data_IF_918308877508
#
_entry.id   IF_918308877508
#
_cell.length_a   1.000
_cell.length_b   1.000
_cell.length_c   1.000
_cell.angle_alpha   90.00
_cell.angle_beta   90.00
_cell.angle_gamma   90.00
#
_symmetry.space_group_name_H-M   'P 1'
#
loop_
_entity.id
_entity.type
_entity.pdbx_description
1 polymer ?
#
# COMPACT_ATOMS: atom_id res chain seq x y z
N UNK A 1 -0.20 10.10 4.07
CA UNK A 1 -0.21 9.24 5.07
C UNK A 1 -1.67 7.97 4.98
N UNK A 2 -0.80 6.88 5.14
CA UNK A 2 -2.02 5.81 5.28
C UNK A 2 -1.90 5.00 3.62
N UNK A 3 -0.93 5.32 3.13
CA UNK A 3 -1.06 4.32 1.70
C UNK A 3 0.37 3.38 2.07
N UNK A 4 1.06 3.44 2.82
CA UNK A 4 2.27 2.89 3.20
C UNK A 4 1.45 1.71 3.86
N UNK A 5 0.47 2.24 5.15
CA UNK A 5 -0.46 1.03 5.62
C UNK A 5 -0.24 -0.05 5.28
N UNK A 6 -0.47 -0.31 3.74
CA UNK A 6 -1.02 -2.10 3.24
C UNK A 6 0.60 -2.66 3.63
N UNK A 7 1.81 -2.14 3.15
CA UNK A 7 2.63 -3.21 3.07
C UNK A 7 2.52 -3.36 4.33
N UNK A 8 2.53 -2.86 5.05
CA UNK A 8 2.73 -3.34 6.70
C UNK A 8 1.95 -4.22 7.32
N UNK A 9 0.71 -4.43 6.59
CA UNK A 9 -0.34 -5.29 7.08
C UNK A 9 0.13 -6.92 5.98
N UNK A 10 1.12 -6.83 5.53
CA UNK A 10 1.59 -8.15 4.79
C UNK A 10 2.78 -8.68 4.95
N UNK A 11 3.20 -7.81 6.47
CA UNK A 11 4.61 -8.58 6.86
C UNK A 11 4.66 -10.04 6.73
N UNK A 12 5.07 -10.69 6.77
CA UNK A 12 4.93 -12.31 6.34
C UNK A 12 4.50 -12.86 8.21
N UNK A 13 5.48 -12.06 9.10
CA UNK A 13 5.10 -12.65 10.57
C UNK A 13 3.75 -11.97 11.05
N UNK A 14 3.48 -11.11 10.42
CA UNK A 14 1.83 -10.67 10.39
C UNK A 14 1.45 -11.56 10.00
N UNK A 15 1.30 -12.22 8.68
CA UNK A 15 -0.05 -13.09 8.29
C UNK A 15 0.34 -14.07 8.89
N UNK A 16 1.55 -14.58 9.32
CA UNK A 16 1.02 -16.19 9.96
C UNK A 16 0.52 -15.75 11.26
N UNK A 17 0.65 -14.77 11.75
CA UNK A 17 0.13 -14.36 13.01
C UNK A 17 -1.89 -14.31 12.83
N UNK A 18 -1.91 -13.79 11.92
CA UNK A 18 -3.16 -13.26 11.24
C UNK A 18 -3.85 -14.90 11.02
N UNK A 19 -3.12 -15.57 10.13
CA UNK A 19 -3.21 -16.96 9.49
C UNK A 19 -3.94 -17.94 10.84
N UNK A 20 -3.20 -18.06 11.71
CA UNK A 20 -3.16 -18.86 13.08
C UNK A 20 -4.07 -18.05 14.34
N UNK A 21 -4.72 -16.47 13.98
CA UNK A 21 -5.13 -16.29 15.06
C UNK A 21 -6.93 -15.84 14.58
N UNK A 22 -7.90 -16.45 15.27
CA UNK A 22 -9.26 -15.61 14.36
C UNK A 22 -9.24 -14.26 14.30
N UNK A 23 -9.32 -13.50 13.11
CA UNK A 23 -9.19 -12.27 12.89
C UNK A 23 -9.86 -11.09 13.41
N UNK A 24 -11.14 -12.02 14.55
CA UNK A 24 -12.34 -11.60 15.25
C UNK A 24 -11.52 -11.81 16.40
N UNK A 25 -10.32 -11.92 17.15
CA UNK A 25 -9.06 -11.90 18.28
C UNK A 25 -8.53 -11.04 17.94
N UNK A 26 -8.11 -9.93 17.02
CA UNK A 26 -6.82 -8.66 17.11
C UNK A 26 -8.17 -8.07 17.38
N UNK A 27 -8.66 -7.64 18.51
CA UNK A 27 -9.07 -6.67 19.23
C UNK A 27 -7.78 -5.80 19.86
N UNK A 28 -7.54 -4.96 19.39
CA UNK A 28 -6.69 -3.70 19.75
C UNK A 28 -7.12 -2.71 20.20
N UNK A 29 -7.20 -3.91 21.99
CA UNK A 29 -7.49 -2.50 23.04
C UNK A 29 -6.94 -1.29 23.40
N UNK A 30 -7.51 -0.51 23.66
CA UNK A 30 -6.70 1.05 23.97
C UNK A 30 -7.57 1.07 24.81
N UNK A 31 -7.46 1.75 26.53
CA UNK A 31 -8.24 2.24 27.56
C UNK A 31 -9.16 3.47 26.57
N UNK A 32 -10.91 2.83 26.49
CA UNK A 32 -11.67 4.24 26.07
C UNK A 32 -11.70 4.35 24.67
N UNK A 33 -10.97 3.26 24.05
CA UNK A 33 -11.72 3.39 22.22
C UNK A 33 -11.78 2.09 21.88
N UNK A 34 -13.31 1.98 20.95
CA UNK A 34 -13.64 0.98 20.83
C UNK A 34 -12.71 0.01 20.08
N UNK A 35 -13.35 -1.16 19.87
CA UNK A 35 -12.64 -2.44 19.47
C UNK A 35 -12.85 -2.41 17.96
N UNK A 36 -11.73 -2.67 17.39
CA UNK A 36 -11.84 -2.57 16.07
C UNK A 36 -11.48 -3.62 14.99
N UNK A 37 -12.00 -4.68 14.18
CA UNK A 37 -10.95 -5.16 13.19
C UNK A 37 -10.09 -5.04 12.24
N UNK A 38 -8.89 -5.07 11.62
CA UNK A 38 -8.28 -5.04 11.16
C UNK A 38 -8.85 -4.34 9.25
N UNK A 39 -9.94 -5.05 9.22
CA UNK A 39 -10.57 -4.78 7.67
C UNK A 39 -10.89 -3.42 8.10
N UNK A 40 -11.72 -3.57 9.42
CA UNK A 40 -12.13 -2.09 10.04
C UNK A 40 -11.36 -0.91 9.85
N UNK A 41 -10.30 -1.16 10.53
CA UNK A 41 -9.04 -0.35 10.77
C UNK A 41 -8.42 0.51 9.20
N UNK A 42 -8.52 -0.47 8.81
CA UNK A 42 -8.02 -0.42 7.11
C UNK A 42 -9.03 0.43 6.58
N UNK A 43 -9.90 -0.30 6.21
CA UNK A 43 -11.07 0.32 5.67
C UNK A 43 -11.56 2.01 6.01
N UNK A 44 -11.38 2.42 7.40
CA UNK A 44 -11.78 3.61 7.46
C UNK A 44 -10.14 4.55 7.73
N UNK A 45 -9.50 4.13 7.38
CA UNK A 45 -8.22 5.04 7.31
C UNK A 45 -7.80 4.84 9.25
N UNK A 46 -7.98 3.87 10.08
CA UNK A 46 -7.81 4.35 11.55
C UNK A 46 -6.11 4.36 11.96
N UNK A 47 -5.64 5.40 12.10
CA UNK A 47 -4.40 5.73 12.30
C UNK A 47 -3.91 5.12 13.71
N UNK A 48 -4.70 5.71 15.07
CA UNK A 48 -5.02 4.99 15.95
C UNK A 48 -4.17 3.23 16.07
N UNK A 49 -4.95 2.86 15.28
CA UNK A 49 -4.87 1.21 15.05
C UNK A 49 -3.62 0.90 14.43
N UNK A 50 -3.71 1.72 13.54
CA UNK A 50 -2.41 1.17 12.88
C UNK A 50 -0.89 1.34 13.25
N UNK A 51 -0.99 2.42 14.39
CA UNK A 51 0.32 2.56 15.13
C UNK A 51 0.00 1.53 16.43
N UNK A 52 -0.60 1.13 16.96
CA UNK A 52 -0.47 0.20 18.12
C UNK A 52 -0.46 -1.61 17.31
N UNK A 53 -0.61 -1.60 15.97
CA UNK A 53 -0.11 -3.03 15.37
C UNK A 53 1.07 -2.79 15.23
N UNK A 54 1.62 -1.79 14.63
CA UNK A 54 3.24 -1.52 14.46
C UNK A 54 3.77 -1.89 15.77
N UNK A 55 3.72 -1.14 16.86
CA UNK A 55 3.83 -1.16 17.67
C UNK A 55 3.70 -2.74 18.90
N UNK A 56 3.10 -3.31 18.55
CA UNK A 56 2.75 -4.83 18.94
C UNK A 56 3.79 -5.85 17.81
N UNK A 57 4.02 -5.57 16.69
CA UNK A 57 4.97 -6.39 15.98
C UNK A 57 6.25 -5.80 16.28
N UNK A 58 6.37 -4.58 16.45
CA UNK A 58 7.65 -4.23 16.50
C UNK A 58 8.09 -3.44 15.58
N UNK A 59 8.94 -2.03 15.59
CA UNK A 59 9.39 -1.53 14.59
C UNK A 59 10.70 -1.82 13.93
N UNK A 60 11.48 -2.64 14.38
CA UNK A 60 12.61 -3.21 13.18
C UNK A 60 12.09 -4.24 12.75
N UNK A 61 11.29 -5.02 12.88
CA UNK A 61 10.65 -5.89 12.02
C UNK A 61 9.80 -4.98 11.20
N UNK A 62 9.05 -4.34 10.89
CA UNK A 62 8.39 -3.50 10.20
C UNK A 62 9.42 -3.05 9.43
N UNK A 63 10.57 -2.47 9.52
CA UNK A 63 11.33 -1.68 8.46
C UNK A 63 12.42 -2.67 7.91
N UNK A 64 12.50 -3.79 8.33
CA UNK A 64 13.04 -4.53 7.88
C UNK A 64 12.09 -5.00 6.12
N UNK A 65 11.02 -5.73 6.84
CA UNK A 65 9.49 -6.23 5.41
C UNK A 65 9.60 -4.91 4.41
N UNK A 66 9.56 -3.38 4.83
CA UNK A 66 9.72 -2.52 4.32
C UNK A 66 10.37 -2.12 3.73
N UNK A 67 12.04 -2.71 3.87
CA UNK A 67 13.09 -3.02 2.89
C UNK A 67 13.09 -4.11 2.00
N UNK A 68 12.75 -5.31 2.34
CA UNK A 68 12.27 -6.00 1.52
C UNK A 68 11.46 -5.97 0.67
N UNK A 69 10.44 -4.88 0.74
CA UNK A 69 9.50 -4.89 -0.30
C UNK A 69 10.08 -3.95 -1.29
N UNK A 70 11.55 -3.20 -1.12
CA UNK A 70 12.24 -2.20 -1.90
C UNK A 70 12.46 -0.72 -1.45
N UNK A 71 11.24 -0.48 -0.29
CA UNK A 71 11.37 0.90 0.36
C UNK A 71 12.61 1.23 0.87
N UNK A 72 13.14 2.66 0.66
CA UNK A 72 14.24 3.00 0.68
C UNK A 72 13.78 4.59 1.99
N UNK A 73 15.04 4.72 2.67
CA UNK A 73 15.45 6.12 3.65
C UNK A 73 14.62 5.96 5.07
N UNK A 74 13.82 4.58 5.66
CA UNK A 74 12.90 4.15 6.48
C UNK A 74 13.12 4.99 7.85
N UNK A 75 12.21 5.82 8.47
CA UNK A 75 12.57 6.77 9.76
C UNK A 75 12.38 6.00 10.91
N UNK A 76 13.47 5.92 11.57
CA UNK A 76 13.70 4.69 12.67
C UNK A 76 12.38 4.89 14.24
N UNK A 77 10.96 4.93 13.63
CA UNK A 77 10.26 5.98 14.35
C UNK A 77 8.50 5.41 14.16
N UNK A 78 7.87 5.10 14.72
CA UNK A 78 6.40 4.52 14.56
C UNK A 78 5.58 5.71 13.58
N UNK A 79 5.61 7.01 13.26
CA UNK A 79 5.39 7.80 12.13
C UNK A 79 5.53 6.62 11.21
N UNK A 80 6.30 5.80 10.50
CA UNK A 80 6.41 4.91 9.55
C UNK A 80 4.62 4.41 9.32
N UNK A 81 4.37 3.96 10.00
CA UNK A 81 2.75 3.22 10.30
C UNK A 81 2.07 4.13 9.62
N UNK A 82 2.30 5.85 9.02
CA UNK A 82 1.26 6.60 8.76
C UNK A 82 2.39 6.66 7.48
N UNK A 83 3.28 6.64 6.91
CA UNK A 83 3.29 6.47 5.67
C UNK A 83 4.57 7.90 5.40
N UNK A 84 5.18 8.28 6.79
CA UNK A 84 5.74 9.23 7.07
C UNK A 84 7.28 9.34 6.20
N UNK A 85 7.69 8.99 4.71
CA UNK A 85 8.72 8.79 4.33
C UNK A 85 8.72 9.53 3.20
N UNK A 86 9.25 9.88 2.37
CA UNK A 86 9.50 10.22 0.60
C UNK A 86 9.30 9.24 0.02
N UNK A 87 8.57 9.18 -0.81
CA UNK A 87 8.55 7.93 -1.94
C UNK A 87 7.96 8.67 -3.00
N UNK A 88 9.00 8.27 -4.27
CA UNK A 88 8.46 8.78 -5.99
C UNK A 88 7.31 7.89 -5.95
N UNK A 89 6.14 8.38 -6.92
CA UNK A 89 5.33 7.59 -7.55
C UNK A 89 5.70 6.49 -8.51
N UNK A 90 6.98 6.57 -9.04
CA UNK A 90 7.21 5.73 -9.65
C UNK A 90 8.10 4.18 -9.07
N UNK A 91 8.88 4.36 -7.74
CA UNK A 91 9.26 3.92 -6.75
C UNK A 91 8.01 3.05 -6.56
N UNK A 92 6.71 3.94 -6.06
CA UNK A 92 6.02 3.06 -5.35
C UNK A 92 5.17 2.55 -6.27
N UNK A 93 4.89 2.67 -7.09
CA UNK A 93 4.30 2.23 -8.77
C UNK A 93 5.02 0.54 -8.68
N UNK A 94 6.23 0.40 -8.48
CA UNK A 94 6.66 -0.64 -8.27
C UNK A 94 6.67 -1.94 -7.27
N UNK A 95 6.44 -0.65 -6.06
CA UNK A 95 6.31 -1.55 -4.67
C UNK A 95 5.22 -2.19 -5.04
N UNK A 96 3.96 -1.20 -5.47
CA UNK A 96 2.25 -1.46 -5.28
C UNK A 96 2.01 -2.56 -6.08
N UNK A 97 2.93 -2.96 -7.36
CA UNK A 97 2.81 -3.82 -8.22
C UNK A 97 2.12 -5.25 -7.77
N UNK A 98 3.02 -5.30 -6.34
CA UNK A 98 2.74 -7.17 -5.64
C UNK A 98 1.33 -7.31 -5.31
N UNK A 99 0.41 -6.46 -5.53
CA UNK A 99 -0.86 -6.71 -4.99
C UNK A 99 -1.61 -6.96 -6.16
N UNK A 100 -1.74 -6.42 -7.73
CA UNK A 100 -2.09 -7.07 -8.57
C UNK A 100 -1.40 -8.28 -9.37
N UNK A 101 -0.06 -7.96 -8.91
CA UNK A 101 0.71 -9.56 -9.48
C UNK A 101 0.57 -10.50 -8.41
N UNK A 102 -0.41 -10.93 -7.20
CA UNK A 102 -0.65 -11.46 -6.51
C UNK A 102 1.18 -12.07 -6.13
N UNK A 103 1.49 -11.05 -5.24
CA UNK A 103 2.75 -11.42 -4.67
C UNK A 103 3.75 -10.99 -5.15
N UNK A 104 3.57 -10.60 -6.53
CA UNK A 104 4.63 -10.75 -7.38
C UNK A 104 5.15 -9.27 -8.00
N UNK A 105 5.85 -8.74 -7.64
CA UNK A 105 6.74 -7.26 -7.65
C UNK A 105 7.22 -7.05 -9.31
N UNK A 106 6.58 -6.65 -9.85
CA UNK A 106 7.31 -6.41 -11.12
C UNK A 106 7.60 -4.82 -11.43
N UNK A 107 8.81 -4.93 -12.00
CA UNK A 107 9.90 -3.60 -12.47
C UNK A 107 8.94 -2.76 -13.43
N UNK A 108 8.84 -1.15 -12.55
CA UNK A 108 8.23 0.11 -13.55
C UNK A 108 9.10 0.25 -14.63
N UNK A 109 8.81 -0.06 -16.15
CA UNK A 109 9.20 0.74 -17.00
C UNK A 109 8.71 1.95 -17.82
N UNK A 110 9.10 2.74 -18.84
CA UNK A 110 8.89 3.58 -19.42
C UNK A 110 8.80 3.29 -20.84
N UNK A 111 10.21 2.57 -21.09
CA UNK A 111 10.27 2.09 -22.76
C UNK A 111 10.62 0.66 -22.64
N UNK A 112 9.40 0.31 -23.48
CA UNK A 112 9.62 -1.47 -23.77
C UNK A 112 10.71 -1.85 -24.98
N UNK A 113 10.78 -1.27 -25.92
CA UNK A 113 11.10 -1.04 -27.02
C UNK A 113 12.15 0.26 -27.43
N UNK A 114 12.86 0.35 -28.38
CA UNK A 114 13.84 1.06 -29.11
C UNK A 114 14.34 0.46 -30.62
N UNK A 115 13.39 1.12 -31.55
CA UNK A 115 13.86 0.83 -33.08
C UNK A 115 14.48 1.93 -33.29
N UNK A 116 15.89 1.61 -34.09
CA UNK A 116 16.82 2.40 -35.03
C UNK A 116 16.33 2.79 -36.27
N UNK A 117 17.03 3.69 -36.89
CA UNK A 117 16.53 4.21 -38.32
C UNK A 117 17.10 2.69 -39.28
N UNK A 118 18.18 1.81 -38.49
CA UNK A 118 17.89 1.04 -39.51
C UNK A 118 16.98 -0.26 -39.34
N UNK A 119 16.24 -0.18 -38.41
CA UNK A 119 15.65 -0.81 -38.12
C UNK A 119 15.92 -2.31 -36.95
N UNK A 120 17.14 -1.94 -36.61
CA UNK A 120 17.52 -2.69 -35.19
C UNK A 120 16.63 -2.27 -34.19
N UNK A 121 16.45 -3.58 -33.11
CA UNK A 121 15.47 -3.69 -32.33
C UNK A 121 15.96 -3.77 -31.17
N UNK A 122 16.20 -2.82 -29.99
CA UNK A 122 16.31 -3.34 -28.46
C UNK A 122 14.94 -3.40 -27.96
N UNK A 123 15.02 -4.82 -27.07
CA UNK A 123 14.45 -4.94 -26.48
C UNK A 123 14.32 -5.28 -24.44
N UNK A 124 13.80 -4.18 -23.79
CA UNK A 124 13.72 -4.05 -22.37
C UNK A 124 13.19 -5.27 -21.67
N UNK A 125 13.76 -6.37 -21.51
CA UNK A 125 13.16 -7.83 -20.59
C UNK A 125 12.53 -7.38 -19.11
N UNK A 126 11.50 -7.48 -18.80
CA UNK A 126 10.66 -6.97 -17.86
C UNK A 126 10.83 -8.04 -16.28
N UNK A 127 11.69 -7.18 -15.58
CA UNK A 127 12.04 -8.16 -14.21
C UNK A 127 11.47 -8.26 -13.22
N UNK A 128 10.63 -9.65 -12.30
CA UNK A 128 9.74 -9.32 -11.56
C UNK A 128 10.36 -10.31 -10.89
N UNK A 129 9.91 -10.38 -9.14
CA UNK A 129 10.54 -10.94 -8.27
C UNK A 129 9.55 -11.45 -7.19
N UNK A 130 9.20 -12.69 -6.60
CA UNK A 130 8.41 -12.67 -5.91
C UNK A 130 8.57 -12.42 -4.99
N UNK A 131 7.57 -11.52 -3.33
CA UNK A 131 8.35 -10.84 -2.39
C UNK A 131 7.24 -11.77 -1.34
N UNK A 132 5.54 -11.65 -1.76
CA UNK A 132 4.98 -12.31 -0.28
C UNK A 132 4.41 -13.74 -1.42
N UNK A 133 3.51 -14.33 -0.42
CA UNK A 133 2.62 -15.67 -1.05
C UNK A 133 1.16 -14.58 -1.77
N UNK A 134 0.77 -15.72 -2.51
CA UNK A 134 -0.22 -15.14 -3.85
C UNK A 134 -1.18 -15.40 -2.59
N UNK A 135 -1.41 -16.30 -1.38
CA UNK A 135 -2.84 -16.15 -0.23
C UNK A 135 -2.40 -14.48 0.56
N UNK A 136 -1.58 -14.18 0.93
CA UNK A 136 -1.16 -12.93 1.23
C UNK A 136 -1.97 -11.96 0.32
N UNK A 137 -1.28 -12.14 -0.52
CA UNK A 137 -1.63 -10.69 -1.80
C UNK A 137 -3.13 -10.51 -2.04
N UNK A 138 -3.64 -12.01 -1.67
CA UNK A 138 -5.31 -11.77 -1.90
C UNK A 138 -5.89 -11.53 -0.85
N UNK A 139 -5.40 -11.62 0.05
CA UNK A 139 -6.22 -11.36 1.99
C UNK A 139 -6.04 -9.63 1.70
N UNK A 140 -4.94 -9.03 0.79
CA UNK A 140 -4.64 -7.69 1.41
C UNK A 140 -5.91 -7.39 0.07
N UNK A 141 -5.98 -7.94 -0.98
CA UNK A 141 -7.05 -7.07 -1.84
C UNK A 141 -8.51 -7.50 -1.69
N UNK A 142 -8.68 -8.21 -0.99
CA UNK A 142 -9.78 -8.31 -0.06
C UNK A 142 -10.06 -7.37 0.49
N UNK A 143 -9.38 -6.81 1.49
CA UNK A 143 -9.50 -5.66 2.12
C UNK A 143 -9.33 -4.35 1.12
N UNK A 144 -8.21 -4.02 0.52
CA UNK A 144 -8.51 -2.82 -0.41
C UNK A 144 -9.63 -2.49 -1.24
N UNK A 145 -10.11 -3.89 -1.65
CA UNK A 145 -11.61 -3.92 -2.58
C UNK A 145 -12.71 -3.18 -1.19
N UNK A 146 -12.80 -3.68 0.25
CA UNK A 146 -13.69 -3.05 0.62
C UNK A 146 -13.31 -1.61 1.27
N UNK A 147 -12.44 -1.41 0.92
CA UNK A 147 -11.77 0.47 1.48
C UNK A 147 -12.67 0.95 -0.21
N UNK A 148 -12.48 0.74 -1.47
CA UNK A 148 -13.12 0.78 -2.29
C UNK A 148 -14.66 0.78 -2.33
N UNK A 149 -14.97 -0.10 -1.96
CA UNK A 149 -17.19 -0.73 -1.78
C UNK A 149 -17.00 0.38 -0.68
N UNK A 150 -16.94 -0.09 0.26
CA UNK A 150 -17.94 0.77 2.09
C UNK A 150 -16.33 1.62 2.81
N UNK A 151 -15.83 1.82 1.94
CA UNK A 151 -14.31 2.69 3.30
C UNK A 151 -14.17 4.01 2.51
N UNK A 152 -13.46 4.55 3.01
CA UNK A 152 -12.69 5.98 2.41
C UNK A 152 -12.17 6.00 0.64
N UNK A 153 -12.58 5.43 0.25
CA UNK A 153 -12.04 4.80 -1.33
C UNK A 153 -13.04 5.07 -2.20
N UNK A 154 -14.40 5.19 -1.70
CA UNK A 154 -16.07 4.76 -2.21
C UNK A 154 -16.01 5.73 -3.78
N UNK A 155 -15.13 7.37 -3.35
CA UNK A 155 -15.26 7.49 -4.79
C UNK A 155 -14.55 7.52 -5.85
N UNK A 156 -13.66 6.60 -5.87
CA UNK A 156 -13.26 5.66 -6.63
C UNK A 156 -13.94 4.71 -7.46
N UNK A 157 -15.42 3.99 -6.97
CA UNK A 157 -15.81 2.92 -7.61
C UNK A 157 -16.79 2.96 -8.69
N UNK A 158 -16.39 2.06 -9.58
CA UNK A 158 -16.97 2.45 -10.66
C UNK A 158 -17.96 1.02 -11.21
N UNK A 159 -19.10 1.39 -11.45
CA UNK A 159 -19.67 0.01 -12.00
C UNK A 159 -19.38 -0.65 -12.77
N UNK A 160 -19.71 -1.94 -12.76
CA UNK A 160 -18.77 -3.20 -13.67
C UNK A 160 -17.52 -3.57 -13.26
N UNK A 161 -16.41 -2.76 -12.60
CA UNK A 161 -15.60 -3.11 -12.20
C UNK A 161 -15.23 -3.20 -10.91
N UNK A 162 -13.98 -4.39 -10.94
CA UNK A 162 -13.78 -4.60 -9.18
C UNK A 162 -12.68 -3.58 -9.25
N UNK A 163 -13.01 -3.05 -8.25
CA UNK A 163 -11.04 -2.40 -7.74
C UNK A 163 -10.91 -2.20 -6.12
N UNK A 164 -9.96 -2.57 -6.22
CA UNK A 164 -9.17 -2.52 -5.20
C UNK A 164 -8.25 -1.03 -4.73
N UNK A 165 -7.99 -0.68 -3.61
CA UNK A 165 -7.58 0.46 -3.58
C UNK A 165 -7.81 1.32 -2.35
N UNK A 166 -6.66 2.37 -1.88
CA UNK A 166 -6.59 2.89 -1.10
C UNK A 166 -6.17 4.42 -0.75
N UNK A 167 -6.99 5.22 0.14
CA UNK A 167 -6.43 6.66 -0.13
C UNK A 167 -5.90 6.99 0.72
N UNK A 168 -4.71 8.17 0.46
CA UNK A 168 -3.94 8.50 1.40
C UNK A 168 -3.95 9.98 1.45
N UNK A 169 -3.89 11.04 2.79
CA UNK A 169 -3.85 12.11 2.87
C UNK A 169 -3.35 12.52 4.09
N UNK A 170 -2.31 13.45 3.92
CA UNK A 170 -1.31 14.04 4.70
C UNK A 170 -1.65 14.86 5.82
N UNK A 171 -1.36 15.59 7.24
CA UNK A 171 -1.50 16.18 8.21
C UNK A 171 -1.31 17.76 7.16
N UNK A 172 -2.77 18.73 7.40
CA UNK A 172 -2.91 19.99 6.90
C UNK A 172 -3.02 19.94 5.05
N UNK A 173 -3.08 18.85 4.89
CA UNK A 173 -3.54 18.37 2.94
C UNK A 173 -2.31 18.82 2.65
N UNK A 174 -1.41 19.00 2.77
CA UNK A 174 -0.27 18.70 2.00
C UNK A 174 -0.04 17.73 0.52
N UNK A 175 -0.79 16.86 1.12
CA UNK A 175 -0.75 15.64 0.07
C UNK A 175 -1.96 14.86 0.05
N UNK A 176 -2.62 14.63 -1.43
CA UNK A 176 -3.38 13.41 -1.57
C UNK A 176 -3.22 12.65 -2.68
N UNK A 177 -3.07 11.32 -2.37
CA UNK A 177 -3.05 10.25 -2.90
C UNK A 177 -3.94 9.13 -2.89
N UNK A 178 -4.05 8.56 -4.22
CA UNK A 178 -5.22 7.29 -4.45
C UNK A 178 -4.09 6.31 -5.14
N UNK A 179 -4.15 5.09 -4.53
CA UNK A 179 -3.67 3.92 -5.14
C UNK A 179 -4.51 2.89 -5.39
N UNK A 180 -4.92 2.44 -6.53
CA UNK A 180 -5.76 1.20 -6.57
C UNK A 180 -5.32 0.69 -8.07
N UNK A 181 -6.21 -0.51 -8.08
CA UNK A 181 -6.52 -1.57 -9.48
C UNK A 181 -7.26 -1.88 -9.65
N UNK A 182 -7.41 -3.18 -10.71
CA UNK A 182 -8.26 -3.65 -11.17
C UNK A 182 -7.33 -5.12 -11.70
N UNK A 183 -7.82 -6.11 -12.27
CA UNK A 183 -7.34 -6.87 -12.57
C UNK A 183 -6.39 -6.37 -14.35
N UNK A 184 -6.84 -5.62 -14.91
CA UNK A 184 -5.94 -5.10 -15.76
C UNK A 184 -5.19 -3.75 -16.05
N UNK A 185 -5.38 -3.04 -15.20
CA UNK A 185 -4.66 -1.29 -15.08
C UNK A 185 -4.33 -0.91 -13.06
N UNK A 186 -3.65 -0.84 -12.95
CA UNK A 186 -2.79 -0.31 -11.95
C UNK A 186 -2.98 1.17 -12.56
N UNK A 187 -3.74 1.99 -10.78
CA UNK A 187 -3.40 3.70 -11.26
C UNK A 187 -2.99 4.26 -9.76
N UNK A 188 -1.65 5.00 -9.66
CA UNK A 188 -1.43 5.78 -8.63
C UNK A 188 -1.61 7.14 -9.24
N UNK A 189 -2.42 7.81 -8.07
CA UNK A 189 -2.24 9.68 -8.15
C UNK A 189 -1.80 10.28 -7.05
N UNK A 190 -1.06 11.03 -7.38
CA UNK A 190 -0.74 12.20 -6.02
C UNK A 190 -0.80 13.43 -6.44
N UNK A 191 -1.50 13.95 -5.94
CA UNK A 191 -1.76 15.79 -5.85
C UNK A 191 -1.38 16.71 -4.48
N UNK A 192 -0.68 17.68 -4.81
CA UNK A 192 -0.05 18.01 -4.17
C UNK A 192 1.02 19.27 -4.73
N UNK A 193 1.69 20.26 -3.80
CA UNK A 193 2.36 21.54 -3.99
C UNK A 193 3.81 20.73 -4.06
N UNK A 194 5.01 20.71 -4.93
CA UNK A 194 5.96 20.26 -5.24
C UNK A 194 7.21 21.08 -3.70
N UNK A 195 6.99 22.32 -3.48
CA UNK A 195 7.44 22.75 -2.12
C UNK A 195 6.98 22.07 -0.97
N UNK A 196 5.88 21.54 -0.79
CA UNK A 196 5.45 20.65 0.45
C UNK A 196 4.33 21.61 1.29
N UNK A 197 3.80 22.80 0.34
CA UNK A 197 2.74 23.41 0.95
C UNK A 197 1.36 22.89 0.96
N UNK A 198 0.71 23.59 2.30
CA UNK A 198 -1.02 22.92 2.04
C UNK A 198 -1.31 23.47 0.64
N UNK A 199 -2.36 22.66 0.24
CA UNK A 199 -3.11 22.77 -0.80
C UNK A 199 -4.49 23.77 -0.45
N UNK A 200 -4.75 25.06 -1.28
CA UNK A 200 -5.70 25.87 -0.39
C UNK A 200 -7.44 25.14 -1.45
N UNK A 201 -8.23 24.75 -0.70
CA UNK A 201 -9.81 24.76 -1.01
C UNK A 201 -10.29 25.77 -1.27
#
# INVERSE_FOLDING_TARGET
VGVVLIFFLISPLLVETIMNVDLSALNLEIEGVKLTTLNDALKQSRNLATINLLNSIGLDVVQRDLEDFGFKDIPNNLSIALGSFGVSLMDYSEQYSIFPGLGTKHETRLINLVEDKNGEVFTFEPKSSEIIKPEQAYLMITMLQDVVNNGTGRSAKVEGIELAGKTGTTNESVDAWFCGFSPEIQVLIWYGNDNNTPMRY
#
